data_IF_910939079002
#
_entry.id   IF_910939079002
#
_cell.length_a   1.000
_cell.length_b   1.000
_cell.length_c   1.000
_cell.angle_alpha   90.00
_cell.angle_beta   90.00
_cell.angle_gamma   90.00
#
_symmetry.space_group_name_H-M   'P 1'
#
loop_
_entity.id
_entity.type
_entity.pdbx_description
1 polymer ?
#
# COMPACT_ATOMS: atom_id res chain seq x y z
N UNK A 1 9.37 9.41 2.45
CA UNK A 1 9.51 10.81 1.65
C UNK A 1 10.41 11.99 2.73
N UNK A 2 10.43 12.80 1.77
CA UNK A 2 11.64 13.66 2.45
C UNK A 2 10.14 15.01 2.70
N UNK A 3 10.56 16.07 3.72
CA UNK A 3 9.40 16.95 3.63
C UNK A 3 9.75 18.29 3.35
N UNK A 4 10.83 18.78 2.53
CA UNK A 4 10.86 19.76 1.91
C UNK A 4 11.12 19.27 -0.26
N UNK A 5 10.04 18.04 -0.72
CA UNK A 5 10.27 17.68 -1.64
C UNK A 5 8.73 17.50 -1.74
N UNK A 6 9.03 18.56 -3.10
CA UNK A 6 7.38 18.81 -3.58
C UNK A 6 6.69 17.98 -4.15
N UNK A 7 7.57 16.81 -4.64
CA UNK A 7 6.60 15.66 -4.74
C UNK A 7 5.73 15.12 -3.99
N UNK A 8 6.30 14.82 -3.40
CA UNK A 8 5.80 14.45 -1.63
C UNK A 8 4.71 14.71 -0.69
N UNK A 9 4.81 16.01 -1.19
CA UNK A 9 3.85 17.03 -0.42
C UNK A 9 2.49 16.96 -1.97
N UNK A 10 2.81 16.62 -3.04
CA UNK A 10 2.09 16.40 -3.82
C UNK A 10 1.21 15.38 -3.44
N UNK A 11 1.54 14.23 -3.50
CA UNK A 11 1.55 12.55 -2.88
C UNK A 11 1.20 12.33 -1.69
N UNK A 12 1.29 13.63 -0.92
CA UNK A 12 0.78 13.26 0.64
C UNK A 12 -1.22 13.40 0.86
N UNK A 13 -1.63 14.15 0.40
CA UNK A 13 -3.18 14.46 0.21
C UNK A 13 -3.46 12.60 -0.74
N UNK A 14 -3.31 12.63 -1.33
CA UNK A 14 -3.92 11.41 -2.07
C UNK A 14 -3.23 10.06 -1.53
N UNK A 15 -2.42 9.75 -0.48
CA UNK A 15 -1.94 8.56 0.77
C UNK A 15 -3.19 8.63 1.53
N UNK A 16 -3.52 10.23 1.72
CA UNK A 16 -3.96 10.64 3.54
C UNK A 16 -5.94 9.83 2.62
N UNK A 17 -6.13 10.06 1.67
CA UNK A 17 -7.43 9.55 0.54
C UNK A 17 -7.57 7.80 0.56
N UNK A 18 -6.16 7.40 0.05
CA UNK A 18 -6.03 6.08 0.05
C UNK A 18 -6.55 5.18 1.70
N UNK A 19 -5.29 6.08 2.38
CA UNK A 19 -5.65 5.41 3.58
C UNK A 19 -6.93 5.71 4.49
N UNK A 20 -7.82 6.49 3.96
CA UNK A 20 -9.27 6.99 4.36
C UNK A 20 -9.95 5.44 3.79
N UNK A 21 -9.99 5.24 2.60
CA UNK A 21 -10.41 4.19 1.77
C UNK A 21 -10.11 2.87 2.52
N UNK A 22 -9.33 2.75 3.11
CA UNK A 22 -8.98 1.66 4.31
C UNK A 22 -9.29 1.59 5.77
N UNK A 23 -10.15 2.63 5.90
CA UNK A 23 -10.26 2.71 7.61
C UNK A 23 -10.87 1.68 8.16
N UNK A 24 -11.65 0.59 7.44
CA UNK A 24 -12.27 -0.41 8.02
C UNK A 24 -11.86 -2.45 7.81
N UNK A 25 -10.81 -1.55 6.95
CA UNK A 25 -10.07 -2.57 6.69
C UNK A 25 -8.58 -2.74 7.50
N UNK A 26 -8.40 -3.98 8.85
CA UNK A 26 -7.68 -3.78 9.40
C UNK A 26 -6.55 -4.62 9.01
N UNK A 27 -5.86 -4.91 7.67
CA UNK A 27 -5.27 -6.25 7.19
C UNK A 27 -4.50 -5.01 6.31
N UNK A 28 -5.32 -3.97 6.38
CA UNK A 28 -4.11 -2.90 5.23
C UNK A 28 -3.74 -1.62 5.96
N UNK A 29 -1.99 -1.42 6.21
CA UNK A 29 -1.88 -0.32 6.56
C UNK A 29 -1.42 0.60 5.97
N UNK A 30 -1.88 2.19 5.88
CA UNK A 30 -1.04 3.05 5.07
C UNK A 30 0.10 3.22 5.76
N UNK A 31 1.55 3.80 5.45
CA UNK A 31 2.16 4.37 6.84
C UNK A 31 2.82 5.17 5.60
N UNK A 32 3.92 6.62 6.68
CA UNK A 32 4.66 7.29 5.73
C UNK A 32 5.56 7.69 6.58
N UNK A 33 7.19 7.23 6.29
CA UNK A 33 8.49 7.54 7.00
C UNK A 33 9.18 8.93 6.47
N UNK A 34 9.11 9.60 7.10
CA UNK A 34 10.17 10.88 6.75
C UNK A 34 11.81 10.27 6.68
N UNK A 35 12.61 9.78 5.74
CA UNK A 35 13.68 9.25 5.25
C UNK A 35 14.75 10.13 5.98
N UNK A 36 14.72 11.08 6.12
CA UNK A 36 15.31 12.90 6.37
C UNK A 36 15.73 12.59 8.13
N UNK A 37 14.84 12.03 8.72
CA UNK A 37 14.62 11.89 10.27
C UNK A 37 14.62 10.83 11.08
N UNK A 38 14.53 9.73 10.00
CA UNK A 38 14.33 8.40 11.01
C UNK A 38 15.88 7.46 9.69
N UNK A 39 16.22 6.18 10.61
CA UNK A 39 16.80 5.37 9.73
C UNK A 39 16.38 4.21 9.62
N UNK A 40 16.29 3.65 8.05
CA UNK A 40 15.37 2.41 7.63
C UNK A 40 16.44 1.23 7.04
N UNK A 41 16.00 0.20 7.28
CA UNK A 41 16.78 -1.00 6.27
C UNK A 41 17.38 -0.94 4.85
N UNK A 42 18.35 -0.02 4.92
CA UNK A 42 18.48 0.02 3.16
C UNK A 42 19.23 -0.67 2.10
N UNK A 43 19.49 -2.53 3.07
CA UNK A 43 19.21 -3.23 2.38
C UNK A 43 18.75 -4.23 1.88
N UNK A 44 17.29 -3.55 2.36
CA UNK A 44 15.56 -3.91 2.07
C UNK A 44 15.08 -2.96 1.24
N UNK A 45 15.11 -1.64 1.25
CA UNK A 45 14.56 -0.48 0.79
C UNK A 45 15.78 -0.07 -0.34
N UNK A 46 15.11 0.21 -1.11
CA UNK A 46 16.23 0.63 -1.98
C UNK A 46 15.85 2.11 -2.03
N UNK A 47 15.88 2.96 -1.93
CA UNK A 47 15.57 4.92 -1.68
C UNK A 47 16.58 5.62 -2.49
N UNK A 48 16.27 5.66 -3.40
CA UNK A 48 17.44 6.44 -4.42
C UNK A 48 17.06 7.78 -4.71
N UNK A 49 15.43 8.47 -3.96
CA UNK A 49 14.89 9.34 -4.43
C UNK A 49 13.70 9.63 -3.38
N UNK A 50 13.00 10.75 -3.51
CA UNK A 50 11.96 10.98 -2.92
C UNK A 50 10.53 11.93 -3.90
N UNK A 51 9.12 10.74 -3.68
CA UNK A 51 8.62 9.46 -2.89
C UNK A 51 9.13 8.26 -3.73
N UNK A 52 9.63 7.38 -2.81
CA UNK A 52 9.65 6.03 -2.94
C UNK A 52 8.83 5.56 -2.13
N UNK A 53 7.51 4.46 -2.80
CA UNK A 53 6.58 4.06 -2.05
C UNK A 53 6.87 2.48 -2.65
N UNK A 54 6.71 1.56 -1.58
CA UNK A 54 6.98 0.31 -1.15
C UNK A 54 5.49 -0.69 -0.74
N UNK A 55 4.72 -1.43 -1.12
CA UNK A 55 4.03 -2.44 -0.47
C UNK A 55 4.51 -3.58 0.29
N UNK A 56 4.36 -3.89 1.13
CA UNK A 56 4.81 -5.19 2.36
C UNK A 56 4.04 -6.29 2.50
N UNK A 57 3.60 -7.46 2.08
CA UNK A 57 2.67 -8.53 1.99
C UNK A 57 2.68 -9.23 3.25
N UNK A 58 1.84 -9.83 4.03
CA UNK A 58 1.56 -10.67 5.45
C UNK A 58 3.09 -11.41 5.02
N UNK A 59 2.57 -11.84 3.75
CA UNK A 59 4.32 -13.24 3.45
C UNK A 59 5.36 -13.09 3.08
N UNK A 60 5.57 -11.58 2.84
CA UNK A 60 6.73 -10.79 2.94
C UNK A 60 6.99 -10.45 1.55
N UNK A 61 6.45 -10.39 1.08
CA UNK A 61 6.36 -10.06 -0.48
C UNK A 61 6.95 -8.51 -0.46
N UNK A 62 7.83 -7.93 -0.89
CA UNK A 62 8.15 -6.32 -1.13
C UNK A 62 8.23 -6.13 -2.10
N UNK A 63 7.28 -5.31 -2.81
CA UNK A 63 7.35 -4.72 -4.43
C UNK A 63 7.22 -3.35 -4.75
N UNK A 64 8.02 -2.92 -4.97
CA UNK A 64 7.95 -1.19 -5.54
C UNK A 64 7.04 -0.93 -6.46
N UNK A 65 6.06 0.21 -5.82
CA UNK A 65 5.39 0.90 -6.55
C UNK A 65 5.99 1.95 -7.60
N UNK A 66 6.03 1.77 -8.78
CA UNK A 66 6.47 2.89 -9.90
C UNK A 66 5.49 3.50 -11.00
N UNK A 67 4.12 3.34 -10.32
CA UNK A 67 2.75 3.57 -10.99
C UNK A 67 2.45 4.77 -10.88
N UNK A 68 1.10 5.63 -11.49
CA UNK A 68 0.53 6.56 -11.47
C UNK A 68 -0.03 6.98 -9.62
N UNK A 69 0.24 8.06 -9.69
CA UNK A 69 0.37 8.77 -8.05
C UNK A 69 -1.34 9.20 -7.80
N UNK A 70 -2.06 8.13 -8.45
CA UNK A 70 -3.55 8.76 -8.42
C UNK A 70 -4.08 7.45 -7.09
N UNK A 71 -5.23 7.95 -6.35
CA UNK A 71 -6.01 7.15 -5.50
C UNK A 71 -6.06 5.96 -6.15
N UNK A 72 -6.81 5.70 -7.56
CA UNK A 72 -7.18 4.90 -7.66
C UNK A 72 -6.19 3.55 -8.27
N UNK A 73 -5.07 4.37 -8.80
CA UNK A 73 -3.60 3.77 -9.52
C UNK A 73 -3.48 2.61 -7.99
N UNK A 74 -2.88 3.38 -6.57
CA UNK A 74 -2.43 2.81 -5.29
C UNK A 74 -3.44 1.94 -5.15
N UNK A 75 -4.66 2.04 -4.90
CA UNK A 75 -5.52 0.94 -4.28
C UNK A 75 -5.83 -0.26 -5.00
N UNK A 76 -5.80 -0.48 -6.65
CA UNK A 76 -5.82 -1.20 -7.88
C UNK A 76 -4.28 -2.18 -7.37
N UNK A 77 -3.43 -1.79 -7.23
CA UNK A 77 -1.61 -2.05 -6.53
C UNK A 77 -1.66 -2.81 -5.25
N UNK A 78 -2.64 -2.20 -4.13
CA UNK A 78 -2.76 -2.92 -3.15
C UNK A 78 -3.48 -3.87 -3.24
N UNK A 79 -4.70 -4.01 -3.72
CA UNK A 79 -5.85 -4.81 -4.01
C UNK A 79 -5.34 -6.40 -4.88
N UNK A 80 -4.04 -6.21 -5.58
CA UNK A 80 -3.41 -6.64 -6.43
C UNK A 80 -2.26 -7.82 -5.81
N UNK A 81 -1.83 -6.80 -4.93
CA UNK A 81 -0.32 -7.68 -4.40
C UNK A 81 -1.00 -7.86 -3.25
N UNK A 82 -1.68 -7.68 -2.63
CA UNK A 82 -2.27 -8.32 -1.08
C UNK A 82 -2.39 -9.45 -0.90
N UNK A 83 -2.18 -10.10 0.09
CA UNK A 83 -2.34 -11.78 0.26
C UNK A 83 -3.97 -11.68 0.16
N UNK A 84 -4.02 -12.51 -0.54
CA UNK A 84 -5.94 -12.65 -0.47
C UNK A 84 -6.15 -13.89 0.60
N UNK A 85 -7.12 -13.20 1.77
CA UNK A 85 -8.00 -13.98 2.40
C UNK A 85 -8.28 -14.77 1.56
N UNK A 86 -8.13 -16.37 1.80
CA UNK A 86 -9.15 -17.59 1.30
C UNK A 86 -10.49 -17.48 1.76
N UNK A 87 -11.38 -16.73 0.82
CA UNK A 87 -12.76 -16.74 1.00
C UNK A 87 -12.95 -18.38 0.95
N UNK A 88 -13.25 -19.32 1.83
CA UNK A 88 -13.83 -20.03 2.07
C UNK A 88 -15.19 -19.57 0.90
N UNK A 89 -15.41 -20.31 -0.09
CA UNK A 89 -16.59 -20.57 -1.07
C UNK A 89 -17.50 -20.73 -0.14
N UNK A 90 -18.88 -20.23 0.22
CA UNK A 90 -19.96 -21.05 -0.17
C UNK A 90 -20.43 -21.10 -1.10
N UNK A 91 -20.78 -22.32 -1.44
CA UNK A 91 -21.62 -22.87 -2.17
C UNK A 91 -23.07 -23.18 -1.47
N UNK A 92 -23.80 -22.19 -2.56
CA UNK A 92 -25.26 -21.99 -2.44
C UNK A 92 -25.85 -23.84 -2.58
N UNK A 93 -26.24 -24.27 -0.95
CA UNK A 93 -26.56 -25.48 -1.35
C UNK A 93 -28.25 -25.67 -2.04
N UNK A 94 -27.50 -26.53 -3.07
CA UNK A 94 -28.90 -26.64 -4.01
C UNK A 94 -29.94 -27.76 -3.01
N UNK A 95 -31.08 -26.73 -3.11
CA UNK A 95 -32.33 -27.22 -2.65
C UNK A 95 -33.28 -28.29 -3.45
N UNK A 96 -33.12 -29.26 -3.74
CA UNK A 96 -33.78 -30.79 -4.26
C UNK A 96 -34.18 -31.55 -3.59
N UNK A 97 -35.66 -31.06 -3.08
CA UNK A 97 -36.60 -31.53 -3.20
C UNK A 97 -37.79 -31.05 -2.18
#
# INVERSE_FOLDING_TARGET
>A
YAPWCGHCKKLAPILDEVASSYQSDADVVIAKLDATANDYPTDTFEVQGYPTMYFRSASGNLVQYDGDRTKEAIIEFIEKNRDKVAQQEQEPAKDEL
#
